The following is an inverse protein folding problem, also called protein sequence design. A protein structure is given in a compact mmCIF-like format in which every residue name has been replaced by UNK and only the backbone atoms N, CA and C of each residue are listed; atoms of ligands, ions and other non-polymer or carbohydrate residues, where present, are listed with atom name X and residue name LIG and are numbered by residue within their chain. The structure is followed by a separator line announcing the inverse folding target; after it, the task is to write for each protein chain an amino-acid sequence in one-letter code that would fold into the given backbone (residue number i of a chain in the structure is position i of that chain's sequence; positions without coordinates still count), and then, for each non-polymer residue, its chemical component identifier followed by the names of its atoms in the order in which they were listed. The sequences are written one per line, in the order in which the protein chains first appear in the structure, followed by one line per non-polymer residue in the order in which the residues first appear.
data_IF_113767318743
#
_entry.id   IF_113767318743
#
_cell.length_a   1.000
_cell.length_b   1.000
_cell.length_c   1.000
_cell.angle_alpha   90.00
_cell.angle_beta   90.00
_cell.angle_gamma   90.00
#
_symmetry.space_group_name_H-M   'P 1'
#
loop_
_entity.id
_entity.type
_entity.pdbx_description
1 polymer ?
#
# COMPACT_ATOMS: atom_id res chain seq x y z
N UNK A 1 -39.31 -31.84 -21.35
CA UNK A 1 -39.16 -30.68 -19.96
C UNK A 1 -37.75 -31.01 -19.52
N UNK A 2 -36.83 -30.69 -20.41
CA UNK A 2 -35.50 -30.73 -19.81
C UNK A 2 -35.01 -30.41 -18.60
N UNK A 3 -34.39 -31.43 -17.94
CA UNK A 3 -33.65 -31.10 -16.11
C UNK A 3 -33.06 -30.33 -16.07
N UNK A 4 -32.77 -29.11 -16.04
CA UNK A 4 -31.46 -28.40 -15.91
C UNK A 4 -30.45 -29.09 -14.84
N UNK A 5 -29.53 -29.74 -15.04
CA UNK A 5 -28.73 -30.03 -13.96
C UNK A 5 -27.88 -28.93 -13.26
N UNK A 6 -28.43 -28.61 -12.57
CA UNK A 6 -27.41 -27.67 -11.30
C UNK A 6 -25.72 -28.37 -11.18
N UNK A 7 -24.87 -27.85 -12.06
CA UNK A 7 -23.80 -27.85 -12.02
C UNK A 7 -23.43 -27.99 -10.00
N UNK A 8 -22.73 -28.63 -9.64
CA UNK A 8 -22.26 -28.33 -8.36
C UNK A 8 -21.28 -27.54 -8.26
N UNK A 9 -20.92 -26.52 -7.79
CA UNK A 9 -19.94 -25.21 -7.57
C UNK A 9 -18.61 -26.22 -7.28
N UNK A 10 -18.26 -26.04 -8.09
CA UNK A 10 -16.23 -26.61 -8.36
C UNK A 10 -15.54 -25.70 -7.53
N UNK A 11 -14.88 -25.49 -6.28
CA UNK A 11 -14.68 -24.48 -5.52
C UNK A 11 -13.07 -24.52 -5.48
N UNK A 12 -13.13 -23.26 -6.97
CA UNK A 12 -11.28 -23.41 -7.61
C UNK A 12 -10.50 -22.42 -6.67
N UNK A 13 -9.44 -23.49 -6.19
CA UNK A 13 -8.67 -22.52 -5.52
C UNK A 13 -7.79 -21.37 -6.58
N UNK A 14 -8.33 -20.39 -6.44
CA UNK A 14 -7.27 -19.30 -7.86
C UNK A 14 -6.29 -18.89 -6.79
N UNK A 15 -4.95 -19.03 -7.52
CA UNK A 15 -3.50 -18.24 -6.68
C UNK A 15 -3.87 -16.49 -6.87
N UNK A 16 -4.04 -16.09 -5.60
CA UNK A 16 -4.09 -14.17 -5.46
C UNK A 16 -2.95 -13.72 -6.96
N UNK A 17 -3.27 -12.89 -7.65
CA UNK A 17 -2.71 -12.08 -8.81
C UNK A 17 -1.79 -11.25 -7.48
N UNK A 18 -0.14 -11.72 -7.76
CA UNK A 18 0.85 -10.40 -7.04
C UNK A 18 0.96 -9.24 -8.06
N UNK A 19 0.77 -8.01 -7.25
CA UNK A 19 0.70 -6.65 -8.00
C UNK A 19 1.28 -5.84 -6.91
N UNK A 20 1.77 -4.62 -7.42
CA UNK A 20 2.46 -3.63 -6.46
C UNK A 20 1.77 -2.34 -5.99
N UNK A 21 1.94 -2.20 -4.86
CA UNK A 21 1.01 -0.75 -4.18
C UNK A 21 2.23 0.06 -3.36
N UNK A 22 1.83 1.50 -3.21
CA UNK A 22 2.17 2.13 -2.53
C UNK A 22 1.24 2.53 -1.50
N UNK A 23 1.80 3.01 -0.42
CA UNK A 23 0.57 3.52 0.78
C UNK A 23 1.30 4.64 1.65
N UNK A 24 0.03 5.54 2.04
CA UNK A 24 1.01 6.42 3.25
C UNK A 24 0.92 5.48 4.78
N UNK A 25 1.79 6.53 5.64
CA UNK A 25 2.19 5.41 6.78
C UNK A 25 1.35 6.69 7.87
N UNK A 26 0.32 5.99 9.25
CA UNK A 26 0.21 7.15 10.44
C UNK A 26 0.32 6.21 11.59
N UNK A 27 0.51 6.89 12.38
CA UNK A 27 0.63 6.35 13.87
C UNK A 27 0.74 6.88 15.26
N UNK A 28 1.18 6.16 16.04
CA UNK A 28 0.99 6.83 17.39
C UNK A 28 2.43 7.83 17.64
N UNK A 29 2.39 8.19 18.52
CA UNK A 29 3.57 9.56 18.86
C UNK A 29 5.30 8.69 19.04
N UNK A 30 5.35 7.72 19.37
CA UNK A 30 6.58 6.82 20.29
C UNK A 30 6.36 5.73 18.63
N UNK A 31 5.92 5.61 17.36
CA UNK A 31 5.98 4.84 16.43
C UNK A 31 5.91 3.46 16.60
N UNK A 32 5.01 2.86 17.84
CA UNK A 32 4.87 1.26 17.83
C UNK A 32 3.52 0.42 17.57
N UNK A 33 2.33 1.90 17.11
CA UNK A 33 1.33 1.64 16.14
C UNK A 33 1.24 2.30 15.33
N UNK A 34 1.24 1.72 13.67
CA UNK A 34 1.20 2.05 13.04
C UNK A 34 -0.10 1.43 11.99
N UNK A 35 -0.74 1.79 10.85
CA UNK A 35 -1.66 2.06 10.01
C UNK A 35 -1.17 2.20 8.60
N UNK A 36 -1.06 1.52 7.58
CA UNK A 36 -1.14 1.52 5.96
C UNK A 36 -2.28 2.51 5.95
N UNK A 37 -2.47 3.39 5.14
CA UNK A 37 -3.68 4.34 4.98
C UNK A 37 -3.62 4.77 3.59
N UNK A 38 -4.82 5.09 2.70
CA UNK A 38 -4.66 4.90 1.41
C UNK A 38 -3.67 6.44 0.88
N UNK A 39 -3.39 6.16 -0.11
CA UNK A 39 -2.67 7.20 -0.41
C UNK A 39 -3.56 8.76 -0.91
N UNK A 40 -4.80 8.11 -1.71
CA UNK A 40 -5.89 9.27 -2.29
C UNK A 40 -6.75 8.62 -1.38
N UNK A 41 -8.01 9.57 -1.38
CA UNK A 41 -8.84 10.05 -0.86
C UNK A 41 -9.09 9.88 0.52
N UNK A 42 -10.31 9.86 1.12
CA UNK A 42 -10.49 9.93 2.48
C UNK A 42 -11.11 8.16 3.35
N UNK A 43 -10.56 7.24 2.75
CA UNK A 43 -10.66 5.57 2.32
C UNK A 43 -10.17 5.64 4.31
N UNK A 44 -10.41 4.57 4.76
CA UNK A 44 -10.48 3.98 6.33
C UNK A 44 -8.29 3.31 6.00
N UNK A 45 -7.88 3.76 7.40
CA UNK A 45 -6.82 2.63 7.33
C UNK A 45 -7.26 0.95 7.22
N UNK A 46 -6.37 0.53 6.15
CA UNK A 46 -6.41 -1.09 5.66
C UNK A 46 -6.15 -1.96 7.18
N UNK A 47 -7.04 -2.89 7.40
CA UNK A 47 -7.27 -3.35 8.45
C UNK A 47 -6.40 -4.39 8.32
N UNK A 48 -4.76 -4.54 10.11
CA UNK A 48 -4.33 -5.23 10.21
C UNK A 48 -4.77 -6.73 10.12
N UNK A 49 -3.99 -7.67 9.41
CA UNK A 49 -4.23 -9.28 9.58
C UNK A 49 -5.50 -9.48 9.37
N UNK A 50 -6.72 -9.16 8.23
CA UNK A 50 -7.58 -9.25 7.54
C UNK A 50 -7.32 -8.65 5.96
N UNK A 51 -8.17 -8.84 4.99
CA UNK A 51 -8.31 -8.51 3.86
C UNK A 51 -9.22 -7.25 3.68
N UNK A 52 -8.12 -6.32 3.06
CA UNK A 52 -9.17 -5.04 3.11
C UNK A 52 -10.52 -5.29 1.84
N UNK A 53 -11.33 -5.11 1.99
CA UNK A 53 -12.56 -5.13 1.09
C UNK A 53 -13.00 -3.92 0.14
N UNK A 54 -13.38 -4.16 -0.61
CA UNK A 54 -13.70 -3.15 -1.87
C UNK A 54 -15.12 -3.19 -1.70
N UNK A 55 -15.23 -1.50 -1.23
CA UNK A 55 -16.38 -1.11 -1.40
C UNK A 55 -16.91 0.40 -2.69
N UNK A 56 -18.14 0.41 -3.08
CA UNK A 56 -18.50 1.45 -3.80
C UNK A 56 -18.70 2.72 -3.57
N UNK A 57 -18.02 3.27 -3.14
CA UNK A 57 -18.76 5.14 -1.88
C UNK A 57 -19.71 5.71 -2.86
N UNK A 58 -19.20 5.68 -4.38
CA UNK A 58 -20.01 6.06 -5.05
C UNK A 58 -21.70 6.14 -5.08
N UNK A 59 -21.61 4.94 -5.70
CA UNK A 59 -23.26 4.50 -5.89
C UNK A 59 -23.59 3.27 -5.50
N UNK A 60 -22.89 2.88 -4.07
CA UNK A 60 -23.43 2.24 -3.62
C UNK A 60 -24.21 0.82 -3.81
N UNK A 61 -24.12 0.91 -5.27
CA UNK A 61 -25.11 0.07 -6.18
C UNK A 61 -24.67 -1.52 -6.52
N UNK A 62 -23.28 -1.47 -6.18
CA UNK A 62 -22.32 -2.30 -7.10
C UNK A 62 -21.42 -3.25 -5.93
N UNK A 63 -20.88 -4.32 -5.72
CA UNK A 63 -19.47 -4.70 -5.50
C UNK A 63 -18.23 -4.38 -6.53
N UNK A 64 -17.49 -3.98 -5.59
CA UNK A 64 -16.51 -3.60 -6.34
C UNK A 64 -15.37 -4.29 -6.60
N UNK A 65 -14.66 -4.46 -7.71
CA UNK A 65 -14.52 -3.23 -8.68
C UNK A 65 -15.83 -3.81 -9.61
N UNK A 66 -16.25 -3.07 -10.55
CA UNK A 66 -17.23 -2.96 -11.81
C UNK A 66 -16.50 -2.41 -13.17
N UNK A 67 -16.15 -2.66 -14.45
CA UNK A 67 -15.78 -2.60 -15.10
C UNK A 67 -15.50 -0.82 -15.56
N UNK A 68 -16.86 -0.63 -15.62
CA UNK A 68 -17.38 1.03 -15.76
C UNK A 68 -16.69 2.11 -14.82
N UNK A 69 -16.91 1.43 -13.38
CA UNK A 69 -16.35 2.16 -12.25
C UNK A 69 -15.06 2.50 -11.84
N UNK A 70 -15.12 3.18 -11.12
CA UNK A 70 -13.15 3.29 -10.89
C UNK A 70 -12.83 2.93 -8.98
N UNK A 71 -13.80 1.70 -8.71
CA UNK A 71 -13.95 1.32 -7.19
C UNK A 71 -12.68 0.69 -7.40
N UNK A 72 -12.75 -0.59 -5.66
CA UNK A 72 -11.84 -1.14 -6.27
C UNK A 72 -9.90 -0.81 -5.61
N UNK A 73 -9.38 -1.85 -5.28
CA UNK A 73 -7.95 -1.83 -4.89
C UNK A 73 -7.20 -1.99 -5.71
N UNK A 74 -6.46 -0.45 -6.14
CA UNK A 74 -5.62 -0.35 -6.99
C UNK A 74 -4.37 -1.08 -7.12
N UNK A 75 -3.74 -1.79 -8.01
CA UNK A 75 -2.71 -2.18 -7.93
C UNK A 75 -1.92 -1.80 -9.11
N UNK A 76 -0.61 -1.77 -9.15
CA UNK A 76 0.47 -1.52 -10.54
C UNK A 76 0.89 -2.84 -11.19
N UNK A 77 1.13 -3.35 -12.39
CA UNK A 77 1.95 -4.36 -12.48
C UNK A 77 3.77 -4.22 -12.55
N UNK A 78 3.97 -3.38 -12.02
CA UNK A 78 5.39 -2.91 -12.08
C UNK A 78 5.46 -2.07 -10.55
N UNK A 79 6.76 -1.51 -9.38
CA UNK A 79 7.06 -1.24 -9.12
C UNK A 79 7.65 0.46 -9.82
N UNK A 80 8.13 0.50 -11.08
CA UNK A 80 8.39 1.64 -11.23
C UNK A 80 7.23 2.67 -11.94
N UNK A 81 5.62 2.17 -12.13
CA UNK A 81 4.66 2.71 -12.37
C UNK A 81 3.93 3.54 -11.59
N UNK A 82 4.54 3.18 -10.14
CA UNK A 82 4.21 3.55 -8.93
C UNK A 82 5.08 5.06 -8.52
N UNK A 83 6.10 5.30 -9.07
CA UNK A 83 7.65 6.41 -8.96
C UNK A 83 6.59 7.75 -8.64
N UNK A 84 5.36 7.96 -9.54
CA UNK A 84 4.40 9.38 -8.96
C UNK A 84 3.92 9.72 -8.56
N UNK A 85 3.35 8.37 -7.43
CA UNK A 85 2.76 8.33 -6.47
C UNK A 85 2.86 9.12 -5.58
N UNK A 86 1.76 10.19 -5.37
CA UNK A 86 1.87 11.85 -4.25
C UNK A 86 2.53 10.78 -3.19
N UNK A 87 3.49 11.10 -2.61
CA UNK A 87 4.77 11.36 -1.09
C UNK A 87 4.37 9.67 -0.42
N UNK A 88 4.34 8.14 -1.14
CA UNK A 88 4.48 7.15 -0.89
C UNK A 88 5.67 7.20 0.94
N UNK A 89 4.69 6.48 1.83
CA UNK A 89 5.66 6.19 2.47
C UNK A 89 6.20 5.04 2.72
N UNK A 90 4.96 3.59 2.23
CA UNK A 90 5.48 2.26 2.22
C UNK A 90 5.22 1.88 0.62
N UNK A 91 6.24 0.92 0.15
CA UNK A 91 5.78 0.18 -1.30
C UNK A 91 6.00 -1.25 -0.61
N UNK A 92 5.22 -1.80 -1.41
CA UNK A 92 5.08 -3.54 -1.68
C UNK A 92 4.51 -3.38 -2.65
N UNK A 93 4.50 -5.40 -2.30
CA UNK A 93 3.53 -6.32 -3.18
C UNK A 93 2.23 -6.70 -2.18
N UNK A 94 1.52 -6.48 -3.03
CA UNK A 94 -0.54 -7.21 -2.79
C UNK A 94 -0.66 -7.84 -3.59
N UNK A 95 -1.02 -8.95 -2.67
CA UNK A 95 -2.39 -9.87 -3.32
C UNK A 95 -3.59 -9.74 -3.42
N UNK A 96 -3.89 -10.09 -5.05
CA UNK A 96 -5.36 -9.31 -5.33
C UNK A 96 -6.27 -10.74 -5.47
N UNK A 97 -7.46 -10.30 -5.36
CA UNK A 97 -8.36 -11.78 -5.63
C UNK A 97 -10.21 -11.08 -5.41
N UNK A 98 -10.92 -12.16 -5.65
CA UNK A 98 -12.30 -11.65 -5.91
C UNK A 98 -12.59 -11.65 -7.74
N UNK A 99 -12.90 -10.45 -7.29
CA UNK A 99 -13.12 -10.05 -8.80
C UNK A 99 -12.25 -9.12 -9.13
N UNK A 100 -11.67 -9.45 -10.27
CA UNK A 100 -10.41 -8.55 -10.77
C UNK A 100 -11.10 -8.16 -12.44
N UNK A 101 -10.29 -7.16 -12.12
CA UNK A 101 -10.50 -6.34 -13.82
C UNK A 101 -8.91 -5.46 -14.07
N UNK A 102 -8.40 -5.87 -14.85
CA UNK A 102 -6.91 -5.65 -15.46
C UNK A 102 -7.20 -4.79 -16.29
N UNK A 103 -5.89 -3.94 -16.29
CA UNK A 103 -5.95 -2.70 -17.33
C UNK A 103 -4.75 -2.69 -16.98
N UNK A 104 -4.21 -1.57 -18.73
CA UNK A 104 -3.04 -1.42 -18.80
C UNK A 104 -1.36 -1.52 -17.88
N UNK A 105 -2.06 -1.15 -16.99
CA UNK A 105 -0.75 -0.98 -16.20
C UNK A 105 -0.95 -1.14 -14.62
N UNK A 106 -1.75 -2.47 -14.54
CA UNK A 106 -1.93 -2.91 -13.06
C UNK A 106 -3.64 -3.39 -13.07
N UNK A 107 -3.98 -3.55 -12.20
CA UNK A 107 -5.08 -4.61 -11.90
C UNK A 107 -6.07 -3.59 -10.60
N UNK A 108 -7.32 -4.09 -10.47
CA UNK A 108 -8.34 -3.59 -9.40
C UNK A 108 -8.71 -4.79 -8.95
N UNK A 109 -8.64 -4.67 -7.71
CA UNK A 109 -9.85 -6.05 -7.40
C UNK A 109 -10.40 -6.05 -5.61
N UNK A 110 -11.36 -6.66 -5.81
CA UNK A 110 -12.38 -6.86 -4.78
C UNK A 110 -11.59 -7.05 -3.03
N UNK A 111 -10.97 -8.17 -2.90
CA UNK A 111 -10.25 -8.34 -1.88
C UNK A 111 -8.76 -7.08 -2.26
N UNK A 112 -8.08 -7.00 -1.18
CA UNK A 112 -6.50 -7.01 -1.81
C UNK A 112 -6.09 -7.05 0.30
N UNK A 113 -4.82 -7.37 0.15
CA UNK A 113 -3.66 -7.93 1.46
C UNK A 113 -2.08 -7.90 0.86
N UNK A 114 -1.52 -6.61 1.88
CA UNK A 114 -0.50 -6.89 1.68
C UNK A 114 0.46 -7.94 1.94
N UNK A 115 1.43 -7.97 0.74
CA UNK A 115 2.43 -9.69 1.32
C UNK A 115 3.68 -9.40 1.33
N UNK A 116 4.58 -8.17 1.44
CA UNK A 116 5.97 -7.41 1.46
C UNK A 116 5.57 -6.20 1.62
N UNK A 117 6.41 -5.74 2.73
CA UNK A 117 6.44 -4.39 2.88
C UNK A 117 7.60 -3.58 2.89
N UNK A 118 8.09 -2.54 2.58
CA UNK A 118 9.05 -2.13 3.08
C UNK A 118 8.99 -0.33 3.19
N UNK A 119 9.76 0.50 4.31
CA UNK A 119 9.64 1.91 4.13
C UNK A 119 10.24 2.53 2.95
N UNK A 120 9.58 3.73 2.29
CA UNK A 120 10.33 4.65 1.39
C UNK A 120 10.55 5.86 1.82
N UNK A 121 11.35 6.32 0.86
CA UNK A 121 11.91 7.60 1.38
C UNK A 121 11.16 8.19 -0.11
N UNK A 122 10.48 9.04 -0.35
CA UNK A 122 9.26 9.46 -0.96
C UNK A 122 10.25 9.97 -2.25
N UNK A 123 11.43 10.92 -1.94
CA UNK A 123 12.20 11.33 -3.11
C UNK A 123 13.23 10.60 -3.73
N UNK A 124 13.40 9.73 -2.75
CA UNK A 124 14.61 8.34 -3.42
C UNK A 124 13.69 7.78 -4.61
N UNK A 125 12.32 7.40 -4.62
CA UNK A 125 11.58 6.33 -4.78
C UNK A 125 10.76 7.15 -6.14
N UNK A 126 10.72 8.70 -5.78
CA UNK A 126 10.44 9.29 -7.35
C UNK A 126 11.10 9.28 -8.40
N UNK A 127 12.70 9.37 -7.65
CA UNK A 127 13.84 9.86 -8.99
C UNK A 127 14.62 8.44 -8.96
N UNK A 128 14.38 7.96 -8.69
CA UNK A 128 15.11 6.50 -9.15
C UNK A 128 14.24 5.12 -9.18
N UNK A 129 13.22 5.00 -8.93
CA UNK A 129 12.42 4.16 -8.42
C UNK A 129 12.53 2.72 -7.91
N UNK A 130 12.99 1.87 -8.75
CA UNK A 130 13.18 0.61 -8.79
C UNK A 130 15.02 0.60 -7.88
N UNK A 131 15.80 1.46 -8.23
CA UNK A 131 17.33 1.42 -8.00
C UNK A 131 17.06 2.43 -6.90
N UNK A 132 16.19 2.43 -5.98
CA UNK A 132 15.82 3.99 -5.28
C UNK A 132 16.83 3.29 -3.76
N UNK A 133 17.97 3.66 -3.25
CA UNK A 133 18.28 3.45 -1.89
C UNK A 133 17.34 2.63 -0.81
N UNK A 134 17.58 1.61 -0.64
CA UNK A 134 17.09 0.33 0.49
C UNK A 134 16.52 1.21 1.34
N UNK A 135 17.28 2.23 2.20
CA UNK A 135 17.29 2.34 3.63
C UNK A 135 16.58 3.93 3.84
N UNK A 136 15.58 3.62 4.77
CA UNK A 136 15.24 4.83 5.42
C UNK A 136 15.97 4.95 6.73
N UNK A 137 16.61 5.89 7.35
CA UNK A 137 17.16 5.57 8.60
C UNK A 137 16.14 6.34 9.50
N UNK A 138 15.11 7.02 9.34
CA UNK A 138 14.35 8.19 9.94
C UNK A 138 13.07 7.48 9.50
N UNK A 139 11.72 8.03 10.52
CA UNK A 139 10.61 8.33 9.89
C UNK A 139 10.10 9.73 11.08
N UNK A 140 9.46 10.76 9.61
CA UNK A 140 9.68 11.88 10.40
C UNK A 140 7.72 11.87 10.69
N UNK A 141 7.29 12.12 12.12
CA UNK A 141 5.78 12.20 12.28
C UNK A 141 5.80 13.42 12.42
N UNK A 142 4.34 13.94 11.43
CA UNK A 142 3.64 15.23 11.29
C UNK A 142 2.65 15.31 12.77
N UNK A 143 2.10 16.57 13.03
CA UNK A 143 0.67 16.87 13.10
C UNK A 143 -0.51 15.65 12.60
N UNK A 144 -1.21 15.24 13.79
CA UNK A 144 -2.02 14.18 13.00
C UNK A 144 -1.76 12.94 12.97
N UNK A 145 -0.38 12.41 12.98
CA UNK A 145 -0.33 11.21 13.25
C UNK A 145 0.46 10.94 11.41
N UNK A 146 0.60 11.65 10.69
CA UNK A 146 0.85 11.11 9.27
C UNK A 146 2.85 10.93 9.88
N UNK A 147 3.14 9.89 8.97
CA UNK A 147 4.74 9.65 9.13
C UNK A 147 5.25 9.14 8.03
N UNK A 148 6.45 9.69 7.71
CA UNK A 148 7.15 10.38 6.43
C UNK A 148 8.33 9.62 6.84
N UNK A 149 8.72 8.28 6.36
CA UNK A 149 10.22 8.05 6.10
C UNK A 149 11.41 8.76 5.07
N UNK A 150 12.53 9.18 5.50
CA UNK A 150 13.47 9.38 5.21
C UNK A 150 14.57 9.26 5.14
N UNK A 151 15.56 9.10 3.91
CA UNK A 151 17.07 8.82 4.16
C UNK A 151 17.83 10.24 4.89
N UNK A 152 18.94 9.68 5.49
CA UNK A 152 19.44 10.38 6.37
C UNK A 152 19.97 12.01 5.27
N UNK A 153 20.77 11.56 3.73
CA UNK A 153 20.76 12.98 2.60
C UNK A 153 19.37 13.74 3.27
N UNK A 154 18.01 13.35 2.54
CA UNK A 154 16.67 14.18 2.61
C UNK A 154 16.16 14.22 3.68
N UNK A 155 16.51 13.63 5.12
CA UNK A 155 16.28 14.64 6.08
C UNK A 155 17.30 15.77 6.26
N UNK A 156 18.34 15.75 5.98
CA UNK A 156 19.30 17.08 5.64
C UNK A 156 18.75 18.15 4.92
N UNK A 157 18.19 17.90 3.67
CA UNK A 157 17.71 18.39 2.98
C UNK A 157 16.50 19.10 3.13
N UNK A 158 15.21 18.65 4.10
CA UNK A 158 14.32 18.94 4.14
C UNK A 158 14.67 20.34 5.46
N UNK A 159 15.79 19.80 5.98
CA UNK A 159 15.73 20.94 7.23
C UNK A 159 16.42 22.24 6.43
N UNK A 160 17.16 21.80 5.58
CA UNK A 160 18.46 23.12 4.76
C UNK A 160 16.97 23.76 4.13
N UNK A 161 15.92 23.11 3.18
CA UNK A 161 14.92 23.76 3.00
C UNK A 161 13.74 24.46 3.75
N UNK A 162 13.76 24.83 5.20
CA UNK A 162 12.57 24.72 6.30
C UNK A 162 11.71 23.71 6.41
N UNK A 163 11.67 22.62 5.55
CA UNK A 163 10.69 21.61 5.91
C UNK A 163 10.23 20.99 7.51
N UNK A 164 8.96 21.45 7.71
CA UNK A 164 8.69 21.20 9.10
C UNK A 164 9.19 19.59 9.56
N UNK A 165 10.25 19.70 10.15
CA UNK A 165 10.41 17.75 10.76
C UNK A 165 10.26 17.79 12.59
N UNK A 166 8.74 17.67 12.95
CA UNK A 166 8.42 18.11 13.89
C UNK A 166 9.13 17.16 15.30
N UNK A 167 9.07 16.04 14.98
CA UNK A 167 9.35 14.53 15.08
C UNK A 167 10.12 13.73 14.38
N UNK A 168 11.04 13.27 15.14
CA UNK A 168 11.76 12.38 14.48
C UNK A 168 12.02 10.61 14.82
N UNK A 169 11.91 9.78 14.79
CA UNK A 169 11.79 8.36 14.91
C UNK A 169 12.72 7.70 14.14
N UNK A 170 13.46 6.44 14.99
CA UNK A 170 14.10 6.03 14.27
C UNK A 170 13.82 4.85 13.15
N UNK A 171 13.95 4.81 12.05
CA UNK A 171 13.14 4.20 10.71
C UNK A 171 12.95 1.89 11.44
N UNK A 172 14.10 1.58 12.26
CA UNK A 172 14.29 0.53 12.40
C UNK A 172 12.86 -0.03 13.43
N UNK A 173 12.25 0.82 14.72
CA UNK A 173 11.52 0.67 15.27
C UNK A 173 9.76 0.42 14.12
N UNK A 174 9.58 1.51 13.79
CA UNK A 174 8.49 1.53 13.12
C UNK A 174 8.36 0.55 11.87
N UNK A 175 9.26 0.90 11.19
CA UNK A 175 9.72 -0.89 10.34
C UNK A 175 9.80 -2.15 10.87
N UNK A 176 9.78 -2.36 12.30
CA UNK A 176 8.98 -3.74 12.69
C UNK A 176 8.14 -3.77 13.74
N UNK A 177 7.79 -2.70 13.62
CA UNK A 177 5.89 -2.09 14.24
C UNK A 177 5.13 -2.24 13.07
N UNK A 178 5.44 -1.86 11.30
CA UNK A 178 4.74 -1.93 10.59
C UNK A 178 4.43 -3.87 9.89
N UNK A 179 5.66 -4.22 10.35
CA UNK A 179 5.47 -5.99 9.41
C UNK A 179 5.09 -6.17 10.67
N UNK A 180 5.37 -6.17 12.04
CA UNK A 180 4.83 -6.91 12.91
C UNK A 180 2.98 -7.12 12.62
N UNK A 181 2.41 -5.53 12.71
CA UNK A 181 1.01 -5.14 12.11
C UNK A 181 0.44 -6.23 11.53
N UNK A 182 0.95 -5.67 10.41
CA UNK A 182 0.35 -6.80 8.77
C UNK A 182 1.12 -8.21 8.89
N UNK A 183 1.34 -8.81 9.90
CA UNK A 183 2.04 -10.29 9.81
C UNK A 183 2.46 -10.59 7.74
N UNK A 184 3.70 -9.73 7.62
CA UNK A 184 4.44 -9.73 6.67
C UNK A 184 5.52 -9.39 6.60
N UNK A 185 6.60 -9.75 5.73
CA UNK A 185 7.79 -10.11 5.69
C UNK A 185 8.43 -8.84 5.16
N UNK A 186 9.94 -8.39 4.90
CA UNK A 186 10.54 -7.05 4.64
C UNK A 186 10.33 -7.68 3.12
N UNK A 187 10.29 -6.44 2.33
CA UNK A 187 10.03 -6.26 0.71
C UNK A 187 11.62 -6.02 0.47
N UNK A 188 12.87 -6.82 0.30
CA UNK A 188 14.18 -6.62 0.14
C UNK A 188 14.74 -6.27 -1.19
N UNK A 189 14.08 -6.74 -2.31
CA UNK A 189 14.38 -6.92 -3.74
C UNK A 189 12.93 -6.15 -4.70
N UNK A 190 13.45 -5.61 -5.52
CA UNK A 190 12.19 -5.14 -6.50
C UNK A 190 11.88 -5.46 -7.83
N UNK A 191 12.66 -6.70 -7.89
CA UNK A 191 12.57 -7.78 -9.01
C UNK A 191 11.05 -7.44 -10.08
#
# INVERSE_FOLDING_TARGET
MASVRLETPIARLIEPIHAWRTWTLVGSRDGTDVRLAPIAGDGKPWPPRRPAEASCTRHRSHVGPELHCTCGFHAASSPDALRRTRDPAVLGTVGLWGRVVEHEHGFRASFAYPQRLRLVCYLCFSLWGRRAPGDCEVVVRHRGGRMVPLCEPHLELSRRYGYRVPRVLPARPVRSALLAAYAVDLLRELD
#
